data_IF_698277363949
#
_entry.id   IF_698277363949
#
_cell.length_a   1.000
_cell.length_b   1.000
_cell.length_c   1.000
_cell.angle_alpha   90.00
_cell.angle_beta   90.00
_cell.angle_gamma   90.00
#
_symmetry.space_group_name_H-M   'P 1'
#
loop_
_entity.id
_entity.type
_entity.pdbx_description
1 polymer ?
#
# COMPACT_ATOMS: atom_id res chain seq x y z
N UNK A 1 -12.59 -26.29 7.95
CA UNK A 1 -11.77 -26.13 6.74
C UNK A 1 -10.61 -25.82 7.57
N UNK A 2 -9.40 -26.52 7.33
CA UNK A 2 -8.36 -26.65 8.21
C UNK A 2 -7.17 -26.21 7.30
N UNK A 3 -6.90 -25.99 6.28
CA UNK A 3 -6.20 -25.13 5.34
C UNK A 3 -6.97 -24.24 4.28
N UNK A 4 -6.08 -22.97 4.39
CA UNK A 4 -7.06 -21.81 3.22
C UNK A 4 -5.48 -21.52 2.60
N UNK A 5 -5.44 -21.71 1.30
CA UNK A 5 -5.26 -21.02 0.24
C UNK A 5 -4.94 -20.02 -0.76
N UNK A 6 -4.23 -18.52 -0.31
CA UNK A 6 -4.87 -17.31 -1.00
C UNK A 6 -3.72 -17.73 -2.25
N UNK A 7 -4.13 -17.69 -3.59
CA UNK A 7 -2.94 -17.68 -4.87
C UNK A 7 -3.11 -16.39 -5.00
N UNK A 8 -3.94 -15.73 -4.72
CA UNK A 8 -3.43 -14.30 -4.71
C UNK A 8 -3.34 -13.78 -3.48
N UNK A 9 -3.10 -12.52 -3.07
CA UNK A 9 -2.91 -11.62 -2.01
C UNK A 9 -4.32 -10.38 -2.21
N UNK A 10 -5.41 -10.87 -1.32
CA UNK A 10 -6.55 -10.12 -1.32
C UNK A 10 -6.34 -8.07 -1.82
N UNK A 11 -7.36 -7.76 -2.04
CA UNK A 11 -6.91 -6.44 -2.40
C UNK A 11 -7.38 -5.55 -1.50
N UNK A 12 -8.65 -6.32 -0.18
CA UNK A 12 -8.74 -5.36 1.10
C UNK A 12 -8.47 -6.68 1.76
N UNK A 13 -7.86 -5.69 3.18
CA UNK A 13 -6.91 -6.79 4.51
C UNK A 13 -8.54 -6.83 5.15
N UNK A 14 -9.56 -6.47 5.19
CA UNK A 14 -10.47 -6.73 5.77
C UNK A 14 -10.98 -7.97 4.96
N UNK A 15 -11.33 -8.29 4.09
CA UNK A 15 -11.28 -9.30 2.87
C UNK A 15 -10.47 -11.01 3.66
N UNK A 16 -9.28 -10.11 3.40
CA UNK A 16 -8.49 -11.16 4.35
C UNK A 16 -8.65 -11.69 5.37
N UNK A 17 -9.02 -11.23 6.35
CA UNK A 17 -9.32 -11.53 7.91
C UNK A 17 -10.83 -12.69 7.76
N UNK A 18 -11.97 -11.90 7.21
CA UNK A 18 -13.01 -12.61 6.97
C UNK A 18 -12.39 -14.12 6.02
N UNK A 19 -11.31 -14.20 5.21
CA UNK A 19 -11.45 -15.65 4.40
C UNK A 19 -10.58 -16.48 5.00
N UNK A 20 -9.71 -16.10 6.24
CA UNK A 20 -9.01 -16.91 6.83
C UNK A 20 -9.55 -16.97 8.38
N UNK A 21 -10.26 -16.26 8.56
CA UNK A 21 -11.47 -16.60 9.82
C UNK A 21 -12.18 -17.88 9.48
N UNK A 22 -12.00 -18.30 8.52
CA UNK A 22 -13.19 -20.16 8.02
C UNK A 22 -12.39 -21.17 8.30
N UNK A 23 -10.99 -21.20 9.22
CA UNK A 23 -10.03 -21.76 8.91
C UNK A 23 -9.58 -22.81 10.67
N UNK A 24 -10.33 -22.01 12.09
CA UNK A 24 -10.36 -22.02 13.51
C UNK A 24 -11.15 -22.04 14.06
N UNK A 25 -12.09 -23.44 14.38
CA UNK A 25 -12.82 -23.46 15.01
C UNK A 25 -12.56 -24.29 16.82
N UNK A 26 -13.53 -23.73 17.12
CA UNK A 26 -13.02 -24.21 19.02
C UNK A 26 -11.72 -24.43 19.34
N UNK A 27 -12.24 -26.18 18.81
CA UNK A 27 -10.60 -26.96 18.66
C UNK A 27 -9.69 -27.65 17.97
N UNK A 28 -9.56 -26.29 17.02
CA UNK A 28 -8.97 -27.07 15.86
C UNK A 28 -8.01 -25.66 15.35
N UNK A 29 -6.73 -25.85 15.12
CA UNK A 29 -5.77 -25.27 14.19
C UNK A 29 -5.85 -25.26 13.00
N UNK A 30 -6.49 -24.21 12.29
CA UNK A 30 -6.48 -23.81 11.31
C UNK A 30 -5.16 -23.19 10.42
N UNK A 31 -4.59 -23.61 9.03
CA UNK A 31 -3.45 -22.92 8.70
C UNK A 31 -3.71 -22.08 7.39
N UNK A 32 -3.22 -20.93 7.07
CA UNK A 32 -4.14 -19.75 5.96
C UNK A 32 -2.21 -19.50 5.56
N UNK A 33 -1.91 -20.00 3.74
CA UNK A 33 -0.75 -19.75 3.33
C UNK A 33 -1.48 -18.48 2.32
N UNK A 34 -0.54 -17.53 1.78
CA UNK A 34 -0.63 -16.81 1.16
C UNK A 34 0.54 -16.45 0.23
N UNK A 35 0.31 -16.66 -1.60
CA UNK A 35 1.68 -16.94 -2.64
C UNK A 35 1.18 -15.24 -2.79
N UNK A 36 2.30 -14.76 -2.33
CA UNK A 36 2.99 -13.20 -2.81
C UNK A 36 3.87 -12.95 -3.90
N UNK A 37 3.12 -12.25 -4.85
CA UNK A 37 4.09 -11.65 -6.07
C UNK A 37 4.92 -10.28 -6.01
N UNK A 38 5.31 -10.22 -6.06
CA UNK A 38 6.02 -8.65 -6.40
C UNK A 38 4.98 -7.51 -6.15
N UNK A 39 4.23 -7.55 -7.21
CA UNK A 39 3.22 -6.71 -7.53
C UNK A 39 2.31 -6.79 -5.94
N UNK A 40 2.21 -7.61 -5.11
CA UNK A 40 1.44 -8.16 -4.04
C UNK A 40 1.91 -7.50 -2.53
N UNK A 41 3.51 -7.31 -2.65
CA UNK A 41 3.94 -7.29 -1.49
C UNK A 41 3.54 -6.06 -0.50
N UNK A 42 3.30 -4.81 -1.09
CA UNK A 42 2.81 -3.58 -0.84
C UNK A 42 1.36 -3.99 -0.22
N UNK A 43 0.47 -4.53 -0.77
CA UNK A 43 -1.17 -5.11 -0.73
C UNK A 43 -0.79 -5.91 0.78
N UNK A 44 0.52 -6.67 0.85
CA UNK A 44 0.48 -7.90 2.25
C UNK A 44 0.76 -7.11 3.36
N UNK A 45 1.53 -5.99 2.92
CA UNK A 45 2.15 -5.22 4.12
C UNK A 45 0.95 -4.44 4.53
N UNK A 46 -0.16 -3.81 4.09
CA UNK A 46 -1.13 -3.31 4.57
C UNK A 46 -2.17 -4.79 5.47
N UNK A 47 -2.30 -5.50 4.92
CA UNK A 47 -2.65 -6.67 5.63
C UNK A 47 -2.08 -7.12 7.24
N UNK A 48 -0.52 -7.05 7.04
CA UNK A 48 0.04 -7.26 8.60
C UNK A 48 0.07 -5.59 9.35
N UNK A 49 -0.10 -4.65 8.67
CA UNK A 49 -0.36 -3.25 9.46
C UNK A 49 -1.95 -3.60 10.26
N UNK A 50 -3.16 -3.96 9.29
CA UNK A 50 -4.15 -4.48 10.19
C UNK A 50 -4.40 -5.27 10.77
N UNK A 51 -3.64 -6.47 10.58
CA UNK A 51 -3.95 -7.39 11.62
C UNK A 51 -2.68 -7.29 12.80
N UNK A 52 -1.92 -6.40 12.76
CA UNK A 52 -1.24 -5.52 13.86
C UNK A 52 -0.09 -6.74 13.85
N UNK A 53 0.35 -7.75 12.91
CA UNK A 53 1.14 -8.48 13.20
C UNK A 53 1.47 -8.97 11.97
N UNK A 54 3.27 -9.66 12.00
CA UNK A 54 3.96 -9.79 11.23
C UNK A 54 3.75 -11.73 10.88
N UNK A 55 3.51 -11.77 9.40
CA UNK A 55 3.26 -12.84 9.14
C UNK A 55 4.66 -13.51 8.67
N UNK A 56 5.31 -14.73 9.13
CA UNK A 56 5.85 -15.74 8.91
C UNK A 56 6.24 -15.96 7.30
N UNK A 57 7.47 -15.04 6.64
CA UNK A 57 7.50 -15.61 5.24
C UNK A 57 8.26 -16.62 5.08
N UNK A 58 8.08 -18.19 4.48
CA UNK A 58 8.23 -19.27 4.27
C UNK A 58 9.32 -18.93 3.10
N UNK A 59 10.71 -19.82 2.70
CA UNK A 59 11.54 -20.14 1.83
C UNK A 59 10.93 -20.45 0.72
N UNK A 60 11.31 -20.33 -0.40
CA UNK A 60 10.73 -20.95 -1.34
C UNK A 60 11.08 -22.59 -1.57
N UNK A 61 10.58 -23.54 -1.85
CA UNK A 61 11.65 -24.84 -2.33
C UNK A 61 12.41 -24.69 -3.45
N UNK A 62 13.33 -25.87 -2.72
CA UNK A 62 14.33 -25.36 -3.68
C UNK A 62 14.33 -25.68 -5.53
N UNK A 63 13.09 -26.65 -5.66
CA UNK A 63 12.73 -26.77 -6.98
C UNK A 63 12.41 -25.42 -8.11
N UNK A 64 12.10 -24.41 -7.26
CA UNK A 64 11.31 -23.25 -8.17
C UNK A 64 12.15 -22.61 -8.25
N UNK A 65 13.50 -22.60 -7.40
CA UNK A 65 14.37 -21.38 -7.98
C UNK A 65 14.27 -20.38 -6.94
N UNK A 66 15.17 -19.22 -7.37
CA UNK A 66 15.46 -18.10 -6.77
C UNK A 66 14.05 -16.85 -6.87
N UNK A 67 13.19 -16.63 -5.65
CA UNK A 67 12.27 -15.86 -5.24
C UNK A 67 12.55 -14.48 -5.53
N UNK A 68 11.91 -13.32 -5.30
CA UNK A 68 11.55 -11.89 -5.71
C UNK A 68 12.28 -11.50 -3.78
N UNK A 69 13.28 -11.52 -3.36
CA UNK A 69 13.48 -10.43 -2.27
C UNK A 69 12.40 -9.79 -1.69
N UNK A 70 11.83 -9.64 -0.30
CA UNK A 70 10.69 -9.09 0.27
C UNK A 70 11.33 -7.75 0.02
N UNK A 71 10.85 -7.23 -0.69
CA UNK A 71 10.48 -5.49 -0.48
C UNK A 71 9.30 -4.87 -1.02
N UNK A 72 8.48 -4.91 0.70
CA UNK A 72 7.21 -4.12 0.60
C UNK A 72 7.53 -2.75 -0.08
N UNK A 73 7.08 -2.30 -1.24
CA UNK A 73 7.26 -0.71 -2.01
C UNK A 73 6.58 0.24 -1.22
N UNK A 74 7.49 0.99 -0.83
CA UNK A 74 7.04 2.35 0.17
C UNK A 74 5.60 2.53 -0.34
N UNK A 75 4.78 2.76 0.76
CA UNK A 75 2.99 3.03 0.30
C UNK A 75 3.53 4.47 -0.78
N UNK A 76 2.75 4.52 -1.33
CA UNK A 76 2.66 5.75 -2.31
C UNK A 76 2.30 6.47 -1.79
N UNK A 77 2.91 7.39 -1.12
CA UNK A 77 2.40 8.52 -0.12
C UNK A 77 2.00 9.66 -0.83
N UNK A 78 0.93 9.76 -1.27
CA UNK A 78 0.09 10.33 -2.08
C UNK A 78 1.25 11.75 -2.47
N UNK A 79 1.54 11.47 -3.52
CA UNK A 79 2.51 12.46 -4.59
C UNK A 79 1.87 13.07 -5.77
N UNK A 80 0.63 13.68 -4.37
CA UNK A 80 -0.57 14.51 -6.06
C UNK A 80 -0.92 15.74 -5.11
N UNK A 81 -0.59 16.03 -3.59
CA UNK A 81 -0.51 17.50 -3.43
C UNK A 81 0.77 18.35 -3.56
N UNK A 82 0.64 18.82 -5.13
CA UNK A 82 1.65 19.96 -5.25
C UNK A 82 0.63 21.32 -5.16
N UNK A 83 1.44 21.86 -3.83
CA UNK A 83 0.72 22.76 -3.42
C UNK A 83 0.56 24.06 -4.19
N UNK A 84 -0.39 24.05 -5.12
CA UNK A 84 -0.41 25.40 -5.66
C UNK A 84 -0.47 26.69 -4.96
N UNK A 85 0.58 26.96 -3.97
CA UNK A 85 0.74 28.20 -3.21
C UNK A 85 1.72 29.54 -4.01
N UNK A 86 0.86 30.19 -4.73
CA UNK A 86 1.85 31.49 -4.70
C UNK A 86 1.50 32.37 -5.77
N UNK A 87 0.69 33.15 -6.56
CA UNK A 87 0.86 34.19 -6.63
C UNK A 87 -0.87 34.86 -6.97
N UNK A 88 -1.19 35.46 -6.03
CA UNK A 88 -1.58 36.46 -5.97
C UNK A 88 -0.79 38.11 -5.58
N UNK A 89 -1.04 38.45 -6.92
CA UNK A 89 -0.09 39.75 -6.60
C UNK A 89 -1.03 40.66 -6.70
N UNK A 90 -1.59 41.27 -5.65
CA UNK A 90 -2.67 42.61 -5.72
C UNK A 90 -2.82 43.66 -6.37
N UNK A 91 -3.66 44.30 -6.57
CA UNK A 91 -3.98 45.56 -7.18
C UNK A 91 -3.09 46.80 -5.77
N UNK A 92 -2.70 47.57 -6.42
CA UNK A 92 -1.60 48.47 -5.65
C UNK A 92 -1.88 50.19 -6.49
N UNK A 93 -2.71 50.85 -6.54
CA UNK A 93 -2.77 51.83 -7.26
C UNK A 93 -1.63 53.18 -7.30
N UNK A 94 -1.59 53.87 -8.61
CA UNK A 94 -1.47 55.37 -8.87
C UNK A 94 0.14 55.91 -8.31
N UNK A 95 0.43 57.28 -8.32
CA UNK A 95 0.53 57.77 -9.64
C UNK A 95 1.50 58.57 -10.34
N UNK A 96 1.48 58.75 -11.46
CA UNK A 96 2.39 60.34 -11.73
C UNK A 96 3.57 60.55 -12.12
N UNK A 97 3.70 60.17 -13.52
CA UNK A 97 5.19 61.02 -13.96
C UNK A 97 5.11 61.33 -15.38
N UNK A 98 5.46 62.75 -15.81
CA UNK A 98 5.30 63.00 -16.65
C UNK A 98 6.69 62.84 -17.77
N UNK A 99 5.86 63.41 -19.18
CA UNK A 99 6.38 63.90 -20.57
C UNK A 99 5.98 63.32 -21.29
N UNK A 100 5.19 64.54 -22.01
CA UNK A 100 6.34 65.24 -23.08
C UNK A 100 6.58 64.67 -24.41
N UNK A 101 6.30 65.17 -26.24
CA UNK A 101 6.65 65.60 -26.86
C UNK A 101 5.85 64.09 -27.70
N UNK A 102 5.52 65.03 -29.16
CA UNK A 102 5.13 65.73 -29.99
C UNK A 102 4.24 65.52 -31.09
#
# INVERSE_FOLDING_TARGET
INLIINYDVPHDAEDYVHRVGRTARADATGVALTLISDKDMGKFQQIEQLIEREVIKLPLPKDLGDGPGWKPGRPRGNSGRRKFSGRKKGAGKNPGQAKRQN
#
